data_IF_833002596764
#
_entry.id   IF_833002596764
#
_cell.length_a   1.000
_cell.length_b   1.000
_cell.length_c   1.000
_cell.angle_alpha   90.00
_cell.angle_beta   90.00
_cell.angle_gamma   90.00
#
_symmetry.space_group_name_H-M   'P 1'
#
loop_
_entity.id
_entity.type
_entity.pdbx_description
1 polymer ?
#
# COMPACT_ATOMS: atom_id res chain seq x y z
N UNK A 1 -10.33 20.63 11.10
CA UNK A 1 -8.74 19.42 11.57
C UNK A 1 -8.08 20.96 12.09
N UNK A 2 -7.76 20.75 13.75
CA UNK A 2 -7.64 21.55 14.19
C UNK A 2 -5.76 21.40 14.98
N UNK A 3 -4.79 22.24 15.65
CA UNK A 3 -3.61 21.82 16.13
C UNK A 3 -3.71 20.73 16.89
N UNK A 4 -4.52 20.19 17.93
CA UNK A 4 -4.79 19.09 18.29
C UNK A 4 -4.68 17.41 17.80
N UNK A 5 -5.65 17.70 16.24
CA UNK A 5 -6.02 16.87 15.73
C UNK A 5 -4.43 16.51 14.89
N UNK A 6 -3.53 17.55 14.32
CA UNK A 6 -2.76 17.07 13.77
C UNK A 6 -1.58 16.23 14.58
N UNK A 7 -1.44 16.61 15.64
CA UNK A 7 -0.82 16.37 16.93
C UNK A 7 -1.15 14.36 17.44
N UNK A 8 -2.55 14.10 17.61
CA UNK A 8 -3.50 13.01 17.07
C UNK A 8 -2.72 12.22 15.98
N UNK A 9 -2.59 12.78 15.00
CA UNK A 9 -2.10 12.16 13.73
C UNK A 9 -1.28 11.83 13.78
N UNK A 10 0.29 12.86 13.88
CA UNK A 10 1.37 12.11 13.99
C UNK A 10 1.78 11.32 14.90
N UNK A 11 1.54 11.36 16.13
CA UNK A 11 1.65 10.27 17.03
C UNK A 11 1.41 8.84 16.59
N UNK A 12 -0.08 8.86 16.00
CA UNK A 12 -0.67 7.61 15.62
C UNK A 12 -0.29 6.96 13.92
N UNK A 13 0.57 8.16 13.21
CA UNK A 13 1.08 7.59 12.39
C UNK A 13 2.46 6.78 12.45
N UNK A 14 2.94 7.33 13.32
CA UNK A 14 4.06 6.50 14.16
C UNK A 14 3.89 5.22 14.89
N UNK A 15 3.36 5.15 15.59
CA UNK A 15 2.60 4.02 16.80
C UNK A 15 0.89 3.95 16.49
N UNK A 16 0.35 3.37 15.82
CA UNK A 16 -0.75 3.16 16.06
C UNK A 16 -1.82 1.88 17.06
N UNK A 17 -0.58 1.45 17.71
CA UNK A 17 -0.86 0.76 19.58
C UNK A 17 -0.43 2.22 20.51
N UNK A 18 -0.69 3.04 20.51
CA UNK A 18 -0.42 4.25 21.35
C UNK A 18 -1.57 4.37 21.96
N UNK A 19 -1.91 3.95 23.35
CA UNK A 19 -2.97 3.73 24.39
C UNK A 19 -3.86 5.28 24.54
N UNK A 20 -4.97 5.49 24.79
CA UNK A 20 -5.52 6.50 24.64
C UNK A 20 -5.10 7.87 25.73
N UNK A 21 -4.23 7.07 27.03
CA UNK A 21 -3.78 7.61 27.74
C UNK A 21 -2.89 8.03 27.45
N UNK A 22 -1.59 7.70 26.76
CA UNK A 22 -0.41 7.97 26.61
C UNK A 22 -0.63 8.52 25.09
N UNK A 23 -1.59 8.56 24.57
CA UNK A 23 -1.64 9.72 23.69
C UNK A 23 -2.48 11.20 23.83
N UNK A 24 -2.91 10.74 25.03
CA UNK A 24 -4.00 12.21 25.41
C UNK A 24 -2.91 13.24 26.04
N UNK A 25 -1.84 12.45 27.34
CA UNK A 25 -0.91 13.04 27.71
C UNK A 25 0.53 13.62 26.40
N UNK A 26 0.99 12.79 25.48
CA UNK A 26 1.48 13.34 24.46
C UNK A 26 0.68 14.58 23.59
N UNK A 27 -0.26 15.24 23.66
CA UNK A 27 -1.25 15.79 22.64
C UNK A 27 -1.24 17.36 23.77
N UNK A 28 -1.47 16.75 25.09
CA UNK A 28 -1.84 17.77 26.53
C UNK A 28 -3.76 18.11 26.01
N UNK A 29 -3.98 17.16 26.07
CA UNK A 29 -5.37 16.81 25.87
C UNK A 29 -6.11 15.71 27.51
N UNK A 30 -7.23 16.28 27.99
CA UNK A 30 -7.74 14.72 28.77
C UNK A 30 -8.30 13.65 28.24
N UNK A 31 -8.28 12.48 28.51
CA UNK A 31 -8.51 10.80 28.16
C UNK A 31 -9.21 10.72 27.38
N UNK A 32 -10.64 11.73 27.88
CA UNK A 32 -12.19 11.64 27.48
C UNK A 32 -12.06 12.59 26.05
N UNK A 33 -11.59 13.79 25.73
CA UNK A 33 -11.01 14.72 24.84
C UNK A 33 -10.43 14.11 24.08
N UNK A 34 -9.30 13.32 24.21
CA UNK A 34 -8.75 12.68 23.10
C UNK A 34 -8.73 11.74 22.18
N UNK A 35 -10.06 10.66 23.17
CA UNK A 35 -11.20 9.61 22.74
C UNK A 35 -11.64 10.00 21.69
N UNK A 36 -13.02 11.32 22.15
CA UNK A 36 -13.49 12.01 21.22
C UNK A 36 -13.10 12.16 19.99
N UNK A 37 -11.82 12.53 20.04
CA UNK A 37 -11.00 13.26 19.11
C UNK A 37 -10.85 12.41 17.90
N UNK A 38 -10.26 11.09 18.35
CA UNK A 38 -9.60 9.99 17.67
C UNK A 38 -11.22 9.17 17.37
N UNK A 39 -12.18 9.23 17.84
CA UNK A 39 -13.29 8.16 17.24
C UNK A 39 -13.95 9.72 15.85
N UNK A 40 -13.59 10.80 16.38
CA UNK A 40 -14.25 11.74 15.00
C UNK A 40 -13.82 11.73 14.21
N UNK A 41 -12.40 11.55 14.37
CA UNK A 41 -11.55 11.37 13.21
C UNK A 41 -11.83 9.90 11.76
N UNK A 42 -11.67 9.12 12.71
CA UNK A 42 -12.12 7.53 12.54
C UNK A 42 -13.37 7.65 11.78
N UNK A 43 -14.71 8.01 12.61
CA UNK A 43 -15.78 7.97 11.78
C UNK A 43 -15.82 8.96 10.53
N UNK A 44 -14.63 10.18 10.37
CA UNK A 44 -15.19 11.11 9.25
C UNK A 44 -13.61 10.50 8.33
N UNK A 45 -13.27 9.03 8.06
CA UNK A 45 -12.70 8.57 7.16
C UNK A 45 -11.01 9.16 7.36
N UNK A 46 -10.94 10.01 7.95
CA UNK A 46 -9.43 10.27 7.74
C UNK A 46 -8.41 9.65 8.61
N UNK A 47 -8.76 8.98 9.50
CA UNK A 47 -8.37 7.28 9.95
C UNK A 47 -8.87 6.51 9.31
N UNK A 48 -8.60 5.73 8.22
CA UNK A 48 -8.78 4.68 7.82
C UNK A 48 -9.12 3.43 8.15
N UNK A 49 -8.17 2.97 9.09
CA UNK A 49 -7.79 1.79 10.18
C UNK A 49 -6.40 2.14 10.48
N UNK A 50 -5.85 0.80 10.90
CA UNK A 50 -4.62 0.55 12.24
C UNK A 50 -4.22 -0.81 11.11
N UNK A 51 -2.79 -0.73 10.65
CA UNK A 51 -2.53 -2.23 10.22
C UNK A 51 -0.85 -1.98 11.27
N UNK A 52 -0.50 -3.62 11.29
CA UNK A 52 0.61 -3.27 12.16
C UNK A 52 2.05 -3.35 10.24
N UNK A 53 3.09 -2.80 11.23
CA UNK A 53 4.03 -2.81 10.31
C UNK A 53 5.02 -4.55 10.42
N UNK A 54 4.85 -5.15 9.35
CA UNK A 54 5.84 -6.31 9.14
C UNK A 54 7.09 -6.26 8.89
N UNK A 55 7.94 -6.72 9.45
CA UNK A 55 9.60 -7.30 8.41
C UNK A 55 9.41 -8.52 7.49
N UNK A 56 9.24 -8.26 6.27
CA UNK A 56 9.59 -8.30 5.28
C UNK A 56 10.41 -10.27 5.49
N UNK A 57 11.32 -9.73 5.89
CA UNK A 57 12.51 -10.84 5.62
C UNK A 57 11.99 -11.94 6.56
N UNK A 58 11.89 -11.47 7.80
CA UNK A 58 11.23 -12.59 8.63
C UNK A 58 9.70 -13.05 8.37
N UNK A 59 9.21 -12.54 7.66
CA UNK A 59 7.94 -13.35 6.49
C UNK A 59 8.29 -13.51 5.28
N UNK A 60 9.52 -14.45 4.77
CA UNK A 60 10.28 -14.76 4.23
C UNK A 60 9.82 -14.27 2.60
N UNK A 61 9.97 -12.62 2.51
CA UNK A 61 9.73 -11.74 1.49
C UNK A 61 11.49 -11.48 1.10
N UNK A 62 11.71 -12.19 0.08
CA UNK A 62 13.18 -11.99 -0.56
C UNK A 62 12.98 -10.71 -1.49
N UNK A 63 12.06 -10.87 -2.00
CA UNK A 63 12.29 -10.20 -3.66
C UNK A 63 11.14 -9.14 -3.47
N UNK A 64 11.44 -8.25 -4.21
CA UNK A 64 10.35 -6.90 -4.13
C UNK A 64 10.69 -5.93 -5.64
N UNK A 65 9.35 -6.15 -6.39
CA UNK A 65 9.56 -5.18 -7.22
C UNK A 65 8.74 -4.60 -7.73
N UNK A 66 8.74 -2.66 -8.50
CA UNK A 66 7.94 -1.97 -8.67
C UNK A 66 7.45 -2.53 -10.64
N UNK A 67 6.35 -3.30 -10.64
CA UNK A 67 6.44 -3.18 -12.16
C UNK A 67 5.58 -2.41 -12.99
N UNK A 68 5.98 -1.72 -14.23
CA UNK A 68 5.33 -0.47 -15.28
C UNK A 68 4.43 -1.65 -16.36
N UNK A 69 3.37 -1.80 -16.05
CA UNK A 69 2.25 -2.49 -17.02
C UNK A 69 1.67 -1.44 -18.34
N UNK A 70 2.12 -1.77 -19.00
CA UNK A 70 1.69 -1.17 -20.44
C UNK A 70 0.27 -2.05 -20.71
N UNK A 71 -0.64 -1.09 -21.14
CA UNK A 71 -2.11 -2.34 -21.80
C UNK A 71 -2.05 -2.21 -23.63
N UNK A 72 -2.71 -3.26 -23.61
CA UNK A 72 -2.99 -3.11 -25.36
C UNK A 72 -3.58 -2.31 -25.69
N UNK A 73 -4.83 -1.47 -25.11
CA UNK A 73 -5.55 -0.42 -25.25
C UNK A 73 -5.85 0.29 -24.04
N UNK A 74 -6.23 1.64 -24.16
CA UNK A 74 -6.36 2.43 -23.37
C UNK A 74 -8.14 2.80 -23.08
N UNK A 75 -8.97 1.72 -23.23
CA UNK A 75 -10.23 1.34 -23.32
C UNK A 75 -10.45 1.76 -21.70
N UNK A 76 -11.52 1.96 -21.10
CA UNK A 76 -12.09 1.29 -20.09
C UNK A 76 -12.23 0.18 -19.59
N UNK A 77 -12.71 -0.96 -20.68
CA UNK A 77 -12.70 -2.29 -20.90
C UNK A 77 -11.22 -3.03 -20.59
N UNK A 78 -10.15 -2.83 -21.03
CA UNK A 78 -8.93 -2.71 -21.08
C UNK A 78 -8.46 -2.37 -19.28
N UNK A 79 -8.48 -1.18 -18.88
CA UNK A 79 -8.29 -0.74 -17.56
C UNK A 79 -9.14 -1.89 -16.58
N UNK A 80 -10.40 -1.97 -16.89
CA UNK A 80 -11.21 -2.62 -15.61
C UNK A 80 -10.75 -3.86 -15.53
N UNK A 81 -10.43 -4.69 -16.79
CA UNK A 81 -10.20 -6.10 -17.37
C UNK A 81 -8.54 -6.53 -16.38
N UNK A 82 -7.87 -5.51 -16.20
CA UNK A 82 -6.81 -5.46 -16.08
C UNK A 82 -6.46 -5.49 -13.91
N UNK A 83 -7.16 -4.32 -13.88
CA UNK A 83 -7.68 -4.09 -12.53
C UNK A 83 -8.18 -5.95 -11.87
N UNK A 84 -9.18 -6.28 -12.14
CA UNK A 84 -10.04 -7.35 -11.92
C UNK A 84 -9.03 -8.56 -12.13
N UNK A 85 -8.22 -8.94 -12.92
CA UNK A 85 -7.27 -10.05 -12.92
C UNK A 85 -6.29 -10.06 -11.68
N UNK A 86 -5.44 -8.71 -11.26
CA UNK A 86 -4.66 -8.25 -10.19
C UNK A 86 -5.73 -8.56 -8.90
N UNK A 87 -6.47 -8.18 -9.31
CA UNK A 87 -7.22 -7.83 -7.54
C UNK A 87 -6.83 -9.04 -6.38
N UNK A 88 -6.97 -10.26 -6.49
CA UNK A 88 -7.14 -11.60 -5.62
C UNK A 88 -5.74 -11.91 -5.69
N UNK A 89 -5.29 -11.10 -6.33
CA UNK A 89 -3.26 -11.63 -6.24
C UNK A 89 -2.20 -11.32 -5.20
N UNK A 90 -1.95 -11.86 -4.30
CA UNK A 90 -1.63 -11.94 -3.40
C UNK A 90 -0.10 -11.67 -3.30
N UNK A 91 0.38 -11.66 -4.44
CA UNK A 91 1.94 -10.80 -4.61
C UNK A 91 1.67 -9.69 -5.28
N UNK A 92 0.68 -9.13 -5.76
CA UNK A 92 0.26 -7.74 -5.81
C UNK A 92 -0.11 -6.97 -4.36
N UNK A 93 0.69 -5.88 -3.98
CA UNK A 93 0.76 -5.42 -2.87
C UNK A 93 0.06 -3.94 -2.70
N UNK A 94 0.15 -3.45 -4.32
CA UNK A 94 -0.16 -1.87 -4.67
C UNK A 94 -0.60 -2.55 -5.82
N UNK A 95 -1.44 -1.28 -6.45
CA UNK A 95 -1.69 -1.23 -7.96
C UNK A 95 -2.54 0.22 -8.22
N UNK A 96 -1.55 0.85 -8.86
CA UNK A 96 -2.13 2.34 -9.32
C UNK A 96 -2.14 2.60 -10.47
N UNK A 97 -2.99 3.44 -10.81
CA UNK A 97 -3.47 3.93 -12.45
C UNK A 97 -2.57 5.30 -12.36
N UNK A 98 -1.47 5.42 -13.45
CA UNK A 98 -0.83 6.04 -13.78
C UNK A 98 -0.99 6.76 -14.38
N UNK A 99 -0.44 8.30 -14.92
CA UNK A 99 -0.40 9.03 -16.22
C UNK A 99 0.96 8.25 -16.57
N UNK A 100 1.52 8.47 -18.03
CA UNK A 100 2.66 8.45 -18.89
C UNK A 100 2.65 7.59 -19.73
N UNK A 101 3.44 6.84 -20.22
CA UNK A 101 3.60 5.73 -21.18
C UNK A 101 2.96 4.20 -20.98
N UNK A 102 2.89 4.16 -19.80
CA UNK A 102 2.30 3.20 -19.57
C UNK A 102 0.62 3.43 -18.44
N UNK A 103 0.02 1.91 -18.49
CA UNK A 103 -1.42 3.05 -17.61
C UNK A 103 -1.03 2.34 -16.01
N UNK A 104 -0.57 1.17 -15.50
CA UNK A 104 -0.59 0.70 -14.11
C UNK A 104 0.77 1.14 -13.73
N UNK A 105 1.60 0.99 -12.30
CA UNK A 105 2.53 0.89 -11.80
C UNK A 105 1.98 0.04 -10.70
N UNK A 106 2.11 -1.38 -10.25
CA UNK A 106 2.03 -2.18 -9.30
C UNK A 106 2.87 -2.85 -8.58
N UNK A 107 3.01 -2.77 -7.20
CA UNK A 107 4.33 -3.40 -6.14
C UNK A 107 3.85 -4.67 -6.23
N UNK A 108 5.13 -5.92 -6.39
CA UNK A 108 5.03 -7.29 -5.97
C UNK A 108 5.93 -7.80 -4.98
N UNK A 109 5.81 -8.74 -4.20
CA UNK A 109 6.67 -8.62 -3.30
C UNK A 109 6.41 -10.70 -3.59
N UNK A 110 7.26 -11.19 -3.30
CA UNK A 110 7.62 -12.81 -3.40
C UNK A 110 9.01 -13.14 -2.95
N UNK A 111 8.90 -14.23 -2.58
CA UNK A 111 9.89 -15.19 -1.86
C UNK A 111 11.08 -14.81 -2.52
N UNK A 112 11.45 -15.15 -3.55
CA UNK A 112 12.52 -15.07 -4.45
C UNK A 112 12.49 -14.62 -6.18
N UNK A 113 13.43 -14.31 -6.48
CA UNK A 113 13.54 -14.61 -8.37
C UNK A 113 12.87 -15.54 -9.29
N UNK A 114 12.86 -16.75 -8.26
CA UNK A 114 12.18 -17.67 -9.31
C UNK A 114 10.73 -17.73 -8.92
N UNK A 115 10.25 -17.04 -7.80
CA UNK A 115 8.76 -17.17 -7.54
C UNK A 115 8.41 -15.88 -8.40
N UNK A 116 8.92 -14.80 -8.51
CA UNK A 116 8.47 -13.29 -9.01
C UNK A 116 8.58 -14.18 -10.54
N UNK A 117 9.56 -14.91 -11.55
CA UNK A 117 8.84 -15.51 -12.76
C UNK A 117 8.30 -16.15 -12.74
N UNK A 118 7.75 -16.92 -11.78
CA UNK A 118 6.48 -17.53 -11.77
C UNK A 118 5.23 -16.85 -12.07
N UNK A 119 5.03 -15.56 -11.26
CA UNK A 119 4.13 -14.77 -11.03
C UNK A 119 4.38 -13.94 -12.29
N UNK A 120 5.90 -13.33 -13.13
CA UNK A 120 5.61 -12.40 -14.66
C UNK A 120 4.75 -13.37 -15.46
N UNK A 121 4.96 -14.83 -15.28
CA UNK A 121 4.79 -16.14 -16.85
C UNK A 121 3.20 -15.95 -16.24
N UNK A 122 2.83 -16.70 -15.04
CA UNK A 122 1.31 -17.12 -14.76
C UNK A 122 0.32 -16.02 -14.57
N UNK A 123 0.67 -14.62 -14.06
CA UNK A 123 0.13 -13.65 -13.40
C UNK A 123 -0.38 -12.63 -14.67
N UNK A 124 0.99 -12.11 -14.83
CA UNK A 124 0.74 -11.00 -15.88
C UNK A 124 0.76 -11.33 -17.06
N UNK A 125 1.43 -12.67 -17.74
CA UNK A 125 1.81 -13.05 -18.96
C UNK A 125 0.03 -13.56 -19.17
N UNK A 126 -0.34 -14.28 -18.98
CA UNK A 126 -1.79 -14.57 -18.76
C UNK A 126 -2.69 -13.25 -19.32
N UNK A 127 -2.70 -12.62 -18.74
CA UNK A 127 -3.62 -11.19 -18.96
C UNK A 127 -3.56 -11.03 -20.24
N UNK A 128 -4.57 -10.93 -21.21
CA UNK A 128 -4.72 -10.48 -22.49
C UNK A 128 -4.79 -8.98 -22.88
N UNK A 129 -5.14 -8.31 -21.54
CA UNK A 129 -4.96 -6.82 -21.44
C UNK A 129 -3.61 -6.39 -20.89
N UNK A 130 -2.42 -7.21 -21.22
CA UNK A 130 -1.36 -6.75 -20.45
C UNK A 130 -0.19 -6.64 -22.36
N UNK A 131 -0.06 -5.83 -22.42
CA UNK A 131 1.23 -5.28 -23.89
C UNK A 131 2.69 -5.47 -23.52
N UNK A 132 2.98 -4.75 -22.35
CA UNK A 132 4.57 -4.51 -22.27
C UNK A 132 4.59 -4.38 -20.41
N UNK A 133 5.53 -4.99 -19.93
CA UNK A 133 5.97 -5.36 -19.00
C UNK A 133 7.23 -4.74 -18.45
N UNK A 134 7.62 -3.95 -17.34
CA UNK A 134 9.00 -3.13 -17.14
C UNK A 134 9.21 -3.24 -15.81
N UNK A 135 9.94 -4.55 -15.39
CA UNK A 135 10.64 -4.41 -13.88
C UNK A 135 11.74 -3.63 -13.13
N UNK A 136 11.29 -3.23 -12.32
CA UNK A 136 12.23 -2.63 -11.61
C UNK A 136 12.40 -3.18 -10.30
N UNK A 137 13.20 -4.07 -9.59
CA UNK A 137 13.56 -4.68 -8.42
C UNK A 137 14.38 -3.82 -7.97
N UNK A 138 13.65 -3.81 -6.31
CA UNK A 138 14.29 -2.79 -5.46
C UNK A 138 15.15 -3.59 -4.52
N UNK A 139 16.14 -2.65 -4.99
CA UNK A 139 17.47 -3.30 -4.35
C UNK A 139 17.87 -2.84 -2.85
N UNK A 140 17.69 -1.71 -2.16
CA UNK A 140 17.31 -0.90 -1.11
C UNK A 140 16.40 -0.52 -0.51
N UNK A 141 15.86 0.02 0.35
CA UNK A 141 14.78 0.24 0.96
C UNK A 141 15.24 2.03 2.04
N UNK A 142 15.78 2.60 1.52
CA UNK A 142 16.48 3.31 2.81
C UNK A 142 15.03 4.17 3.41
N UNK A 143 14.22 4.06 3.08
CA UNK A 143 13.49 4.96 3.77
C UNK A 143 11.97 4.81 3.40
N UNK A 144 11.01 4.41 3.99
CA UNK A 144 9.75 3.78 4.03
C UNK A 144 9.07 4.02 5.73
N UNK A 145 8.03 5.28 5.23
CA UNK A 145 7.38 5.83 6.28
C UNK A 145 5.46 5.32 5.99
N UNK A 146 5.60 4.57 5.64
CA UNK A 146 3.95 3.99 5.00
C UNK A 146 3.27 3.41 6.32
#
# INVERSE_FOLDING_TARGET
MDRFDERILQVLKRDGRTSNVELSERVGLSPSATLRRVQDLERKGVIKGYRAVLDNQQLGVGFVAYVSIGLASHSKQAQLGFEEHVRFVNEVVECHNITGSNEYLIRVETQDLAAYKAFHVDVLGECEHVKSITTMVVMDTPKDER
#
